data_IF_458246952783
#
_entry.id   IF_458246952783
#
_cell.length_a   1.000
_cell.length_b   1.000
_cell.length_c   1.000
_cell.angle_alpha   90.00
_cell.angle_beta   90.00
_cell.angle_gamma   90.00
#
_symmetry.space_group_name_H-M   'P 1'
#
loop_
_entity.id
_entity.type
_entity.pdbx_description
1 polymer ?
#
# COMPACT_ATOMS: atom_id res chain seq x y z
N UNK A 1 0.20 -17.09 18.52
CA UNK A 1 2.33 -16.66 18.61
C UNK A 1 2.40 -17.43 17.55
N UNK A 2 3.24 -16.80 16.70
CA UNK A 2 3.61 -17.03 15.18
C UNK A 2 5.30 -17.13 16.28
N UNK A 3 5.84 -18.33 15.32
CA UNK A 3 7.24 -18.37 15.93
C UNK A 3 7.99 -18.43 15.08
N UNK A 4 8.76 -18.04 14.14
CA UNK A 4 10.03 -17.91 12.72
C UNK A 4 11.30 -18.31 13.49
N UNK A 5 11.86 -19.07 12.55
CA UNK A 5 12.85 -19.77 12.61
C UNK A 5 13.16 -19.70 11.27
N UNK A 6 14.82 -18.68 11.27
CA UNK A 6 15.18 -19.01 9.91
C UNK A 6 16.65 -20.37 10.12
N UNK A 7 17.09 -20.57 8.93
CA UNK A 7 17.70 -21.79 8.76
C UNK A 7 18.89 -21.36 7.43
N UNK A 8 20.17 -21.61 8.07
CA UNK A 8 21.13 -21.23 7.28
C UNK A 8 21.62 -22.28 5.69
N UNK A 9 22.12 -21.99 5.04
CA UNK A 9 22.85 -22.68 4.01
C UNK A 9 23.15 -23.79 4.97
N UNK A 10 24.10 -23.87 5.92
CA UNK A 10 24.17 -25.44 6.62
C UNK A 10 22.95 -26.32 7.64
N UNK A 11 22.08 -25.86 6.83
CA UNK A 11 20.88 -26.47 7.87
C UNK A 11 20.41 -26.08 9.42
N UNK A 12 21.62 -25.47 9.97
CA UNK A 12 21.69 -24.45 11.36
C UNK A 12 20.39 -23.93 11.66
N UNK A 13 19.75 -23.59 12.50
CA UNK A 13 19.12 -22.51 13.01
C UNK A 13 19.59 -21.49 13.33
N UNK A 14 19.25 -20.28 12.55
CA UNK A 14 20.15 -19.10 13.30
C UNK A 14 19.81 -18.39 14.12
N UNK A 15 20.37 -18.48 15.01
CA UNK A 15 20.14 -17.45 16.55
C UNK A 15 19.71 -16.26 16.23
N UNK A 16 18.57 -16.29 16.29
CA UNK A 16 17.90 -14.84 16.77
C UNK A 16 18.25 -14.34 17.81
N UNK A 17 19.03 -13.34 18.09
CA UNK A 17 19.38 -12.75 19.36
C UNK A 17 18.00 -11.84 19.87
N UNK A 18 17.02 -11.60 19.51
CA UNK A 18 16.06 -11.33 20.40
C UNK A 18 14.43 -11.95 19.07
N UNK A 19 13.59 -12.30 20.05
CA UNK A 19 12.20 -13.03 19.51
C UNK A 19 11.65 -12.01 18.24
N UNK A 20 11.20 -10.82 18.72
CA UNK A 20 10.53 -10.33 17.32
C UNK A 20 11.57 -9.64 16.05
N UNK A 21 12.75 -9.57 16.39
CA UNK A 21 14.01 -9.76 15.27
C UNK A 21 13.74 -10.49 14.22
N UNK A 22 13.22 -11.49 14.59
CA UNK A 22 13.65 -12.56 13.08
C UNK A 22 12.02 -12.92 13.03
N UNK A 23 11.05 -12.35 13.71
CA UNK A 23 9.60 -12.12 12.67
C UNK A 23 9.46 -10.86 12.00
N UNK A 24 9.99 -9.51 12.71
CA UNK A 24 9.94 -8.52 11.92
C UNK A 24 10.56 -8.47 10.18
N UNK A 25 11.88 -9.20 10.70
CA UNK A 25 13.12 -9.60 9.11
C UNK A 25 11.81 -10.25 8.00
N UNK A 26 11.78 -11.46 8.21
CA UNK A 26 10.82 -12.06 7.78
C UNK A 26 9.78 -11.47 7.59
N UNK A 27 8.99 -10.58 8.24
CA UNK A 27 7.85 -9.90 7.91
C UNK A 27 8.46 -8.75 6.36
N UNK A 28 9.19 -8.18 6.87
CA UNK A 28 9.60 -6.99 6.20
C UNK A 28 10.18 -7.70 4.43
N UNK A 29 10.77 -8.86 4.94
CA UNK A 29 11.33 -9.67 3.33
C UNK A 29 10.40 -10.08 2.56
N UNK A 30 9.17 -10.72 3.39
CA UNK A 30 8.12 -11.57 2.93
C UNK A 30 7.55 -10.23 1.48
N UNK A 31 7.06 -9.22 2.96
CA UNK A 31 6.28 -8.07 2.03
C UNK A 31 7.02 -7.56 0.64
N UNK A 32 8.60 -7.55 1.32
CA UNK A 32 9.53 -6.61 -0.38
C UNK A 32 9.26 -7.61 -1.52
N UNK A 33 9.52 -8.99 -1.17
CA UNK A 33 9.21 -10.24 -2.10
C UNK A 33 7.69 -10.38 -2.86
N UNK A 34 6.47 -9.58 -2.17
CA UNK A 34 5.00 -9.77 -2.41
C UNK A 34 4.69 -8.58 -3.18
N UNK A 35 5.82 -7.03 -3.01
CA UNK A 35 5.23 -6.31 -3.95
C UNK A 35 6.56 -6.09 -5.24
N UNK A 36 7.40 -7.27 -5.22
CA UNK A 36 7.53 -7.21 -6.43
C UNK A 36 7.29 -7.38 -7.82
N UNK A 37 7.31 -6.61 -8.60
CA UNK A 37 6.73 -6.46 -9.80
C UNK A 37 6.63 -7.66 -10.38
N UNK A 38 8.19 -8.58 -10.52
CA UNK A 38 7.78 -10.12 -10.95
C UNK A 38 6.82 -11.15 -10.37
N UNK A 39 6.22 -10.51 -9.38
CA UNK A 39 5.02 -11.75 -8.92
C UNK A 39 3.46 -10.88 -9.32
N UNK A 40 3.40 -9.68 -10.18
CA UNK A 40 2.47 -9.14 -10.49
C UNK A 40 1.32 -9.07 -9.64
N UNK A 41 1.09 -8.93 -7.95
CA UNK A 41 -0.04 -8.96 -7.52
C UNK A 41 0.55 -7.48 -7.51
N UNK A 42 1.00 -6.55 -7.12
CA UNK A 42 0.39 -4.84 -6.66
C UNK A 42 1.36 -4.04 -8.09
N UNK A 43 0.84 -3.34 -8.51
CA UNK A 43 1.32 -2.52 -8.88
C UNK A 43 1.47 -1.26 -8.65
N UNK A 44 2.90 -0.20 -9.08
CA UNK A 44 2.90 1.31 -8.80
C UNK A 44 2.01 2.38 -9.31
N UNK A 45 1.17 3.36 -8.66
CA UNK A 45 0.44 4.27 -9.64
C UNK A 45 2.12 5.42 -9.82
N UNK A 46 1.47 6.62 -10.78
CA UNK A 46 2.09 7.55 -11.05
C UNK A 46 2.69 7.99 -9.88
N UNK A 47 2.28 7.99 -8.13
CA UNK A 47 2.66 8.60 -7.15
C UNK A 47 3.54 7.57 -6.68
N UNK A 48 4.09 6.51 -7.08
CA UNK A 48 5.00 5.07 -6.47
C UNK A 48 4.17 4.67 -5.55
N UNK A 49 2.68 4.74 -5.42
CA UNK A 49 1.69 3.75 -4.35
C UNK A 49 1.28 2.85 -4.82
N UNK A 50 1.18 2.22 -3.87
CA UNK A 50 1.00 0.42 -4.10
C UNK A 50 -0.75 0.13 -4.22
N UNK A 51 -1.01 -0.70 -5.13
CA UNK A 51 -2.51 -0.74 -5.30
C UNK A 51 -2.16 -2.69 -6.08
N UNK A 52 -3.13 -3.20 -6.01
CA UNK A 52 -3.64 -4.78 -6.39
C UNK A 52 -3.26 -4.21 -8.02
N UNK A 53 -2.71 -5.62 -8.53
CA UNK A 53 -2.70 -5.75 -10.14
C UNK A 53 -4.20 -5.89 -10.35
N UNK A 54 -4.83 -5.41 -11.97
CA UNK A 54 -5.93 -5.86 -12.10
C UNK A 54 -5.44 -7.16 -13.22
N UNK A 55 -4.64 -7.03 -13.37
CA UNK A 55 -3.86 -8.67 -14.14
C UNK A 55 -3.21 -9.70 -13.26
N UNK A 56 -3.48 -9.20 -12.05
CA UNK A 56 -2.91 -10.29 -10.88
C UNK A 56 -3.64 -11.70 -11.56
N UNK A 57 -4.18 -12.11 -11.91
CA UNK A 57 -5.18 -13.37 -12.33
C UNK A 57 -3.76 -14.29 -13.15
N UNK A 58 -2.82 -13.45 -13.73
CA UNK A 58 -1.94 -14.65 -14.71
C UNK A 58 -0.93 -14.76 -13.48
N UNK A 59 -0.82 -14.41 -12.03
CA UNK A 59 -0.08 -15.69 -11.05
C UNK A 59 -1.22 -16.54 -10.75
N UNK A 60 -0.91 -17.92 -10.55
CA UNK A 60 -1.03 -19.01 -9.73
C UNK A 60 -1.68 -18.64 -8.63
N UNK A 61 -2.74 -18.69 -8.09
CA UNK A 61 -3.24 -18.58 -6.74
C UNK A 61 -3.29 -17.35 -6.03
N UNK A 62 -3.28 -16.09 -7.31
CA UNK A 62 -3.20 -14.82 -6.99
C UNK A 62 -4.11 -14.11 -5.72
N UNK A 63 -5.51 -15.08 -5.26
CA UNK A 63 -6.09 -14.70 -4.62
C UNK A 63 -5.76 -14.70 -3.08
N UNK A 64 -5.52 -16.17 -3.28
CA UNK A 64 -4.78 -16.82 -1.84
C UNK A 64 -3.58 -15.93 -1.44
N UNK A 65 -2.68 -15.90 -2.59
CA UNK A 65 -1.66 -14.94 -1.97
C UNK A 65 -2.00 -13.52 -1.70
N UNK A 66 -2.83 -12.83 -2.19
CA UNK A 66 -3.98 -11.40 -1.57
C UNK A 66 -3.91 -11.79 -0.13
N UNK A 67 -4.87 -12.86 -0.05
CA UNK A 67 -5.12 -13.21 1.36
C UNK A 67 -4.36 -13.42 2.42
N UNK A 68 -3.22 -14.18 1.93
CA UNK A 68 -1.67 -14.22 3.00
C UNK A 68 -1.09 -13.05 2.93
N UNK A 69 -1.14 -11.76 2.06
CA UNK A 69 -0.72 -10.58 1.98
C UNK A 69 -1.27 -9.46 3.25
N UNK A 70 -2.56 -9.62 2.90
CA UNK A 70 -3.57 -9.10 4.19
C UNK A 70 -3.59 -9.47 5.05
N UNK A 71 -3.37 -11.04 5.60
CA UNK A 71 -2.93 -11.43 7.06
C UNK A 71 -1.79 -10.79 7.71
N UNK A 72 -0.80 -10.91 6.33
CA UNK A 72 0.59 -10.61 7.11
C UNK A 72 0.83 -9.21 7.17
N UNK A 73 -0.25 -8.25 6.71
CA UNK A 73 -0.09 -6.85 7.05
C UNK A 73 -0.93 -6.82 8.17
N UNK A 74 -1.94 -7.23 8.37
CA UNK A 74 -3.01 -7.30 9.85
C UNK A 74 -1.93 -7.84 10.68
N UNK A 75 -0.78 -9.00 10.56
CA UNK A 75 -0.33 -9.05 11.64
C UNK A 75 0.64 -7.89 12.11
N UNK A 76 1.42 -7.57 11.18
CA UNK A 76 2.25 -5.98 11.94
C UNK A 76 1.74 -4.64 12.07
N UNK A 77 0.33 -4.85 11.66
CA UNK A 77 -0.50 -3.60 12.32
C UNK A 77 -0.90 -4.38 13.68
N UNK A 78 -1.27 -5.45 14.19
CA UNK A 78 -1.47 -6.37 15.41
C UNK A 78 -0.07 -6.10 16.80
N UNK A 79 1.21 -6.17 16.09
CA UNK A 79 2.38 -6.53 16.67
C UNK A 79 2.76 -4.62 16.79
N UNK A 80 2.66 -3.83 15.89
CA UNK A 80 2.99 -2.22 15.96
C UNK A 80 3.90 -2.43 15.16
N UNK A 81 4.66 -3.32 14.24
CA UNK A 81 5.28 -3.38 13.40
C UNK A 81 5.49 -2.28 12.19
N UNK A 82 5.98 -1.69 12.40
CA UNK A 82 6.02 -0.50 10.90
C UNK A 82 6.95 -1.30 9.80
N UNK A 83 6.00 -1.11 8.90
CA UNK A 83 6.61 -1.65 7.31
C UNK A 83 6.55 -0.79 5.90
N UNK A 84 7.43 -0.66 5.39
CA UNK A 84 7.42 0.39 4.37
C UNK A 84 6.26 0.13 3.28
N UNK A 85 5.57 0.42 3.33
CA UNK A 85 4.46 -0.17 2.42
C UNK A 85 3.48 0.85 1.87
N UNK A 86 3.77 1.98 0.69
CA UNK A 86 3.15 3.60 0.63
C UNK A 86 2.01 2.67 -0.54
N UNK A 87 0.70 2.37 0.22
CA UNK A 87 -0.53 2.08 -0.73
C UNK A 87 -1.67 3.46 -0.99
N UNK A 88 -2.24 3.10 -2.08
CA UNK A 88 -2.71 3.87 -2.46
C UNK A 88 -3.97 4.58 -1.95
N UNK A 89 -4.36 5.95 -1.85
CA UNK A 89 -5.28 6.08 -0.92
C UNK A 89 -6.65 5.44 -1.31
N UNK A 90 -7.16 5.03 -2.51
CA UNK A 90 -8.49 4.52 -2.91
C UNK A 90 -8.37 3.21 -3.24
N UNK A 91 -7.43 2.13 -2.12
CA UNK A 91 -7.38 0.98 -1.81
C UNK A 91 -7.07 1.51 -0.59
N UNK A 92 -6.62 1.95 0.45
CA UNK A 92 -6.58 1.75 1.81
C UNK A 92 -8.26 2.25 1.78
N UNK A 93 -9.13 3.10 1.27
CA UNK A 93 -10.34 3.69 1.59
C UNK A 93 -11.33 2.33 1.47
N UNK A 94 -10.86 0.98 0.44
CA UNK A 94 -11.37 0.41 0.06
C UNK A 94 -11.28 -0.97 1.21
N UNK A 95 -9.94 -0.98 2.29
CA UNK A 95 -10.09 -1.58 3.28
C UNK A 95 -10.06 -1.27 4.24
N UNK A 96 -10.11 -0.35 4.80
CA UNK A 96 -11.46 0.80 5.86
C UNK A 96 -12.93 0.48 5.69
N UNK A 97 -13.24 0.27 4.70
CA UNK A 97 -14.86 0.10 4.19
C UNK A 97 -15.37 1.69 4.17
N UNK A 98 -14.72 2.85 3.60
CA UNK A 98 -14.90 3.79 3.75
C UNK A 98 -16.24 4.46 1.93
N UNK A 99 -15.91 3.26 1.03
CA UNK A 99 -16.03 3.27 0.07
C UNK A 99 -18.20 3.47 -0.16
N UNK A 100 -18.36 3.37 0.93
CA UNK A 100 -19.81 3.35 0.68
C UNK A 100 -20.14 4.78 2.07
N UNK A 101 -18.86 5.16 1.91
CA UNK A 101 -18.89 7.14 2.74
C UNK A 101 -19.83 7.89 1.25
N UNK A 102 -21.12 8.42 1.26
CA UNK A 102 -21.63 9.14 0.40
C UNK A 102 -20.27 10.30 -0.13
N UNK A 103 -19.21 10.46 0.71
CA UNK A 103 -17.99 12.19 0.42
C UNK A 103 -17.38 11.28 -0.80
N UNK A 104 -17.05 9.93 -1.04
CA UNK A 104 -16.19 9.06 -1.80
C UNK A 104 -16.63 9.51 -3.04
N UNK A 105 -15.47 10.09 -4.24
CA UNK A 105 -15.54 10.33 -5.10
C UNK A 105 -14.86 9.55 -6.28
N UNK A 106 -14.81 8.57 -6.91
CA UNK A 106 -14.15 7.91 -7.40
C UNK A 106 -12.97 8.83 -8.85
N UNK A 107 -14.03 9.75 -8.96
CA UNK A 107 -13.41 10.53 -10.16
C UNK A 107 -12.59 12.00 -9.51
N UNK A 108 -12.54 12.15 -8.29
CA UNK A 108 -11.58 13.26 -7.86
C UNK A 108 -10.18 12.37 -7.29
N UNK A 109 -10.21 11.15 -7.25
CA UNK A 109 -9.06 10.26 -6.69
C UNK A 109 -8.64 9.68 -7.86
N UNK A 110 -9.51 9.77 -9.24
CA UNK A 110 -8.99 9.06 -10.13
C UNK A 110 -7.50 9.59 -10.61
N UNK A 111 -6.87 11.06 -10.78
CA UNK A 111 -5.63 11.37 -10.81
C UNK A 111 -4.58 10.60 -10.24
N UNK A 112 -4.81 10.48 -8.60
CA UNK A 112 -3.90 9.69 -8.03
C UNK A 112 -3.73 8.29 -8.58
N UNK A 113 -4.28 7.73 -9.42
CA UNK A 113 -4.26 6.18 -9.67
C UNK A 113 -3.72 6.29 -11.85
N UNK A 114 -4.30 7.31 -11.97
CA UNK A 114 -4.05 7.97 -13.71
C UNK A 114 -4.73 8.99 -14.63
N UNK A 115 -3.64 9.81 -14.07
CA UNK A 115 -3.54 11.42 -14.52
C UNK A 115 -4.17 11.16 -16.15
N UNK A 116 -3.97 10.39 -17.54
CA UNK A 116 -3.97 10.72 -18.10
C UNK A 116 -5.53 10.22 -18.70
N UNK A 117 -6.16 8.74 -17.85
CA UNK A 117 -7.53 8.74 -18.30
C UNK A 117 -8.34 9.87 -17.70
N UNK A 118 -7.75 10.81 -16.55
CA UNK A 118 -8.53 11.77 -15.97
C UNK A 118 -8.18 12.88 -16.90
N UNK A 119 -6.80 13.27 -17.57
CA UNK A 119 -7.27 14.06 -18.63
C UNK A 119 -8.64 13.84 -19.87
N UNK A 120 -8.54 12.41 -20.09
CA UNK A 120 -9.21 11.99 -21.09
C UNK A 120 -11.17 11.77 -21.02
N UNK A 121 -11.80 11.54 -19.54
CA UNK A 121 -12.59 12.14 -19.20
C UNK A 121 -13.23 13.54 -18.71
N UNK A 122 -11.88 14.37 -18.72
CA UNK A 122 -12.20 15.62 -18.18
C UNK A 122 -12.19 15.85 -19.71
N UNK A 123 -12.03 15.88 -21.12
CA UNK A 123 -11.83 16.39 -22.49
C UNK A 123 -13.29 15.97 -22.69
N UNK A 124 -13.53 14.76 -22.12
CA UNK A 124 -15.24 14.02 -23.14
C UNK A 124 -15.94 14.92 -22.65
N UNK A 125 -15.65 15.27 -20.94
CA UNK A 125 -16.92 15.99 -20.08
C UNK A 125 -17.14 17.50 -20.75
N UNK A 126 -16.16 18.22 -21.13
CA UNK A 126 -16.24 19.54 -21.85
C UNK A 126 -16.10 19.35 -23.12
N UNK A 127 -16.39 18.45 -24.01
CA UNK A 127 -16.17 18.31 -25.13
C UNK A 127 -18.00 19.21 -26.13
N UNK A 128 -17.42 20.46 -26.64
CA UNK A 128 -18.47 20.47 -27.11
C UNK A 128 -19.65 20.37 -28.47
N UNK A 129 -18.83 19.31 -29.03
CA UNK A 129 -19.21 18.78 -30.21
C UNK A 129 -20.51 17.00 -29.57
N UNK A 130 -20.61 16.49 -30.71
CA UNK A 130 -21.40 15.66 -30.64
C UNK A 130 -20.16 14.30 -30.23
N UNK A 131 -20.68 13.90 -28.79
CA UNK A 131 -19.69 12.80 -28.01
C UNK A 131 -20.16 11.71 -29.13
N UNK A 132 -20.90 11.65 -29.95
CA UNK A 132 -21.03 10.07 -30.84
C UNK A 132 -19.89 10.14 -31.67
N UNK A 133 -18.97 11.55 -32.12
CA UNK A 133 -18.58 10.87 -33.26
C UNK A 133 -16.71 10.77 -33.08
N UNK A 134 -16.71 10.69 -31.62
CA UNK A 134 -15.93 9.58 -30.40
C UNK A 134 -15.73 7.96 -30.83
N UNK A 135 -17.00 7.72 -31.36
CA UNK A 135 -17.12 6.21 -31.24
C UNK A 135 -17.38 5.36 -29.96
N UNK A 136 -16.81 5.95 -28.72
CA UNK A 136 -17.39 5.29 -27.45
C UNK A 136 -18.23 4.93 -27.17
N UNK A 137 -18.02 3.86 -26.55
CA UNK A 137 -19.04 2.58 -26.12
C UNK A 137 -19.08 2.79 -25.03
N UNK A 138 -19.61 2.03 -24.29
CA UNK A 138 -19.97 1.45 -22.74
C UNK A 138 -19.05 0.46 -22.26
N UNK A 139 -17.91 0.63 -22.62
CA UNK A 139 -16.72 -0.41 -22.39
C UNK A 139 -15.51 -0.11 -22.17
N UNK A 140 -14.21 -0.41 -21.92
CA UNK A 140 -12.74 -0.45 -21.56
C UNK A 140 -12.27 -1.39 -21.95
N UNK A 141 -10.95 -1.11 -23.02
CA UNK A 141 -10.51 -2.39 -23.79
C UNK A 141 -9.11 -2.18 -23.48
N UNK A 142 -8.52 -3.37 -22.64
CA UNK A 142 -7.44 -3.53 -21.94
C UNK A 142 -6.35 -4.51 -23.25
N UNK A 143 -5.26 -3.67 -23.64
CA UNK A 143 -3.91 -4.97 -24.27
C UNK A 143 -3.34 -5.15 -23.11
N UNK A 144 -3.49 -6.86 -23.69
CA UNK A 144 -2.82 -7.64 -22.75
C UNK A 144 -2.34 -8.69 -23.56
N UNK A 145 -0.59 -8.64 -23.35
CA UNK A 145 0.19 -9.24 -24.15
C UNK A 145 -0.15 -9.54 -25.99
N UNK A 146 -0.67 -8.46 -26.45
CA UNK A 146 -1.28 -8.22 -27.98
C UNK A 146 -3.23 -9.09 -28.22
N UNK A 147 -3.46 -9.50 -26.84
CA UNK A 147 -4.60 -10.19 -27.24
C UNK A 147 -5.70 -8.64 -26.13
N UNK A 148 -6.77 -8.04 -26.78
CA UNK A 148 -7.63 -7.04 -26.29
C UNK A 148 -8.44 -7.91 -25.75
N UNK A 149 -8.70 -7.89 -24.21
CA UNK A 149 -9.84 -7.72 -23.42
C UNK A 149 -10.85 -6.46 -23.21
N UNK A 150 -12.02 -6.50 -23.53
CA UNK A 150 -12.70 -5.93 -23.55
C UNK A 150 -14.10 -5.92 -22.69
N UNK A 151 -13.79 -5.05 -21.31
CA UNK A 151 -14.80 -4.87 -20.08
C UNK A 151 -16.18 -4.40 -20.31
N UNK A 152 -16.91 -4.51 -20.13
CA UNK A 152 -18.36 -4.17 -20.00
C UNK A 152 -18.35 -3.58 -18.75
N UNK A 153 -18.48 -2.12 -18.72
CA UNK A 153 -18.97 -1.04 -17.67
C UNK A 153 -20.30 -0.33 -16.96
N UNK A 154 -21.54 -1.64 -18.32
CA UNK A 154 -22.88 -1.87 -17.83
C UNK A 154 -22.97 -3.03 -18.61
N UNK A 155 -24.34 -3.98 -18.26
CA UNK A 155 -24.42 -4.50 -18.91
C UNK A 155 -25.04 -4.40 -20.51
N UNK A 156 -24.26 -5.37 -21.31
CA UNK A 156 -24.56 -4.69 -22.63
C UNK A 156 -23.96 -3.43 -23.42
N UNK A 157 -22.89 -2.90 -22.44
CA UNK A 157 -22.14 -1.88 -22.43
C UNK A 157 -21.77 -1.46 -24.09
N UNK A 158 -21.02 -2.17 -24.59
CA UNK A 158 -20.51 -2.68 -25.72
C UNK A 158 -21.40 -2.25 -26.91
N UNK A 159 -22.94 -2.38 -26.76
CA UNK A 159 -23.52 -2.03 -27.75
C UNK A 159 -24.54 -0.98 -27.57
N UNK A 160 -24.00 -0.31 -27.17
CA UNK A 160 -24.53 1.43 -26.20
C UNK A 160 -23.62 2.48 -26.22
N UNK A 161 -23.69 3.05 -27.30
CA UNK A 161 -22.67 4.44 -27.89
C UNK A 161 -22.87 5.50 -26.70
N UNK A 162 -21.50 6.19 -26.37
CA UNK A 162 -21.85 7.03 -25.48
C UNK A 162 -22.37 8.59 -26.53
N UNK A 163 -23.18 9.22 -25.73
CA UNK A 163 -23.81 10.53 -26.39
C UNK A 163 -23.77 11.74 -25.22
N UNK A 164 -23.47 12.64 -25.93
CA UNK A 164 -24.32 14.01 -25.15
C UNK A 164 -24.78 14.10 -23.43
N UNK A 165 -25.76 13.13 -23.95
CA UNK A 165 -27.12 12.58 -22.88
C UNK A 165 -26.69 11.79 -22.08
N UNK A 166 -25.85 10.99 -22.18
CA UNK A 166 -24.85 9.86 -21.41
C UNK A 166 -23.61 9.97 -21.15
N UNK A 167 -23.15 10.95 -21.50
CA UNK A 167 -21.59 11.23 -21.07
C UNK A 167 -21.07 11.18 -19.88
N UNK A 168 -22.09 12.22 -18.64
CA UNK A 168 -21.92 11.82 -17.62
C UNK A 168 -21.70 10.79 -16.84
N UNK A 169 -22.26 9.92 -17.36
CA UNK A 169 -22.77 8.54 -16.89
C UNK A 169 -21.61 7.49 -17.28
N UNK A 170 -21.06 7.66 -18.43
CA UNK A 170 -19.90 6.85 -19.06
C UNK A 170 -18.63 7.20 -18.23
N UNK A 171 -18.37 8.39 -17.67
CA UNK A 171 -17.67 8.63 -17.07
C UNK A 171 -17.13 8.45 -15.87
N UNK A 172 -18.35 8.52 -14.87
CA UNK A 172 -18.14 7.99 -13.29
C UNK A 172 -18.54 6.23 -13.86
N UNK A 173 -18.86 5.55 -14.85
CA UNK A 173 -18.62 4.41 -14.69
C UNK A 173 -17.33 3.92 -15.02
N UNK A 174 -16.63 4.41 -15.64
CA UNK A 174 -14.85 4.04 -16.38
C UNK A 174 -14.55 4.81 -14.76
N UNK A 175 -14.41 5.81 -14.18
CA UNK A 175 -13.47 6.31 -13.19
C UNK A 175 -14.16 5.24 -12.10
N UNK A 176 -15.12 4.41 -11.56
CA UNK A 176 -15.84 3.30 -10.96
C UNK A 176 -14.94 2.28 -11.27
N UNK A 177 -15.06 1.60 -12.58
CA UNK A 177 -14.67 0.46 -12.84
C UNK A 177 -12.90 0.59 -12.68
N UNK A 178 -12.15 1.53 -13.15
CA UNK A 178 -10.44 1.41 -12.87
C UNK A 178 -10.55 1.82 -11.45
N UNK A 179 -11.17 1.89 -10.24
CA UNK A 179 -10.45 2.40 -9.14
C UNK A 179 -11.18 1.25 -7.94
N UNK A 180 -12.08 0.67 -8.64
CA UNK A 180 -12.85 -0.67 -7.69
C UNK A 180 -13.33 -1.86 -8.13
N UNK A 181 -13.76 -2.13 -10.06
CA UNK A 181 -14.14 -3.41 -10.52
C UNK A 181 -13.41 -4.15 -10.91
N UNK A 182 -12.35 -3.29 -11.67
CA UNK A 182 -11.42 -4.39 -11.71
C UNK A 182 -9.93 -4.84 -11.04
N UNK A 183 -10.14 -4.14 -10.02
CA UNK A 183 -9.52 -5.18 -8.39
C UNK A 183 -10.16 -5.66 -7.28
N UNK A 184 -11.52 -5.55 -7.85
CA UNK A 184 -12.53 -6.20 -6.51
C UNK A 184 -12.20 -7.08 -5.88
N UNK A 185 -11.76 -8.42 -6.37
CA UNK A 185 -11.67 -9.77 -5.84
C UNK A 185 -10.81 -9.66 -5.57
N UNK A 186 -9.44 -9.12 -5.84
CA UNK A 186 -8.09 -8.94 -5.24
C UNK A 186 -8.15 -8.48 -3.83
N UNK A 187 -8.86 -7.25 -3.55
CA UNK A 187 -9.24 -6.58 -2.84
C UNK A 187 -10.22 -7.37 -1.82
N UNK A 188 -11.15 -7.54 -2.15
CA UNK A 188 -11.40 -8.50 -1.03
C UNK A 188 -10.91 -9.73 -1.04
N UNK A 189 -10.19 -10.36 -1.56
CA UNK A 189 -9.51 -11.36 -0.93
C UNK A 189 -8.19 -10.91 0.43
N UNK A 190 -7.65 -9.86 -0.11
CA UNK A 190 -6.78 -8.61 1.10
C UNK A 190 -6.89 -8.81 2.62
N UNK A 191 -8.81 -8.17 2.37
CA UNK A 191 -9.43 -7.99 3.02
C UNK A 191 -9.98 -8.84 4.16
N UNK A 192 -10.04 -9.62 3.49
CA UNK A 192 -10.86 -11.47 4.35
C UNK A 192 -9.70 -12.18 5.15
N UNK A 193 -8.19 -11.60 4.38
CA UNK A 193 -6.98 -11.79 5.31
C UNK A 193 -6.65 -10.89 6.52
N UNK A 194 -6.61 -9.77 6.17
CA UNK A 194 -6.58 -8.35 7.08
C UNK A 194 -7.43 -8.72 8.18
N UNK A 195 -8.62 -8.77 8.16
CA UNK A 195 -9.66 -8.89 8.95
C UNK A 195 -10.17 -10.53 9.54
N UNK A 196 -8.93 -11.24 9.05
CA UNK A 196 -8.82 -12.46 9.95
C UNK A 196 -7.90 -12.22 10.97
N UNK A 197 -7.12 -11.18 11.56
CA UNK A 197 -6.36 -10.85 13.05
C UNK A 197 -6.57 -9.18 13.23
N UNK A 198 -7.12 -8.53 12.39
CA UNK A 198 -7.54 -7.15 12.81
C UNK A 198 -9.25 -7.20 12.81
N UNK A 199 -9.62 -6.86 14.19
CA UNK A 199 -11.28 -6.42 14.26
C UNK A 199 -11.64 -5.07 13.40
N UNK A 200 -12.56 -5.39 12.65
CA UNK A 200 -13.42 -4.09 11.74
C UNK A 200 -13.01 -2.77 12.78
N UNK A 201 -13.76 -3.18 14.30
CA UNK A 201 -14.22 -2.23 14.94
C UNK A 201 -13.08 -1.31 15.23
N UNK A 202 -11.97 -1.90 15.11
CA UNK A 202 -10.82 -0.74 15.40
C UNK A 202 -10.06 -0.01 14.38
N UNK A 203 -10.52 -0.26 13.10
CA UNK A 203 -10.32 0.29 11.78
C UNK A 203 -11.93 1.53 11.89
N UNK A 204 -12.88 1.44 12.15
CA UNK A 204 -13.65 2.30 12.35
C UNK A 204 -12.82 4.11 13.04
N UNK A 205 -11.69 3.76 13.72
CA UNK A 205 -10.88 4.64 14.54
C UNK A 205 -10.13 5.84 13.56
N UNK A 206 -10.11 5.21 12.53
CA UNK A 206 -8.76 5.36 11.84
C UNK A 206 -9.19 6.53 10.24
N UNK A 207 -9.12 7.33 9.79
CA UNK A 207 -9.19 8.22 8.56
C UNK A 207 -7.84 7.39 7.37
N UNK A 208 -8.23 7.02 6.57
CA UNK A 208 -7.11 6.55 5.63
C UNK A 208 -5.56 7.34 5.96
N UNK A 209 -5.28 8.60 5.55
CA UNK A 209 -4.05 9.01 5.96
C UNK A 209 -3.42 8.52 7.46
N UNK A 210 -4.15 8.22 8.56
CA UNK A 210 -4.19 7.80 9.62
C UNK A 210 -3.49 6.06 9.73
N UNK A 211 -4.44 5.41 9.19
CA UNK A 211 -4.12 4.47 8.93
C UNK A 211 -2.82 3.74 8.14
N UNK A 212 -2.49 5.02 7.11
CA UNK A 212 -1.52 4.70 6.56
C UNK A 212 -0.18 5.35 7.14
N UNK A 213 -0.48 6.02 8.60
CA UNK A 213 0.61 6.28 8.99
C UNK A 213 0.92 5.09 10.41
N UNK A 214 -0.17 4.19 10.41
CA UNK A 214 -0.02 3.82 11.02
C UNK A 214 1.00 1.98 10.27
N UNK A 215 1.02 2.56 9.50
CA UNK A 215 0.87 0.58 8.75
C UNK A 215 2.98 1.37 8.54
N UNK A 216 2.99 2.65 7.82
CA UNK A 216 3.99 2.39 7.39
C UNK A 216 4.91 3.56 8.47
N UNK A 217 4.35 4.14 9.52
CA UNK A 217 5.21 4.84 10.31
C UNK A 217 4.96 6.31 10.09
N UNK A 218 5.86 7.32 10.92
CA UNK A 218 5.46 8.51 10.31
C UNK A 218 6.82 9.32 9.87
N UNK A 219 6.81 9.67 8.50
CA UNK A 219 8.00 10.39 7.85
C UNK A 219 8.47 11.70 8.31
N UNK A 220 8.42 11.55 9.95
CA UNK A 220 9.06 13.28 10.78
C UNK A 220 10.13 12.58 11.13
N UNK A 221 10.90 14.20 10.68
CA UNK A 221 12.20 14.46 11.13
C UNK A 221 13.00 13.78 12.21
N UNK A 222 13.85 12.88 12.42
CA UNK A 222 14.17 12.21 13.77
C UNK A 222 14.69 13.45 14.78
N UNK A 223 13.81 13.53 15.49
CA UNK A 223 14.20 14.71 16.90
C UNK A 223 15.43 14.21 17.59
N UNK A 224 16.12 14.17 17.59
CA UNK A 224 17.86 13.56 17.82
C UNK A 224 17.29 14.23 19.10
N UNK A 225 17.63 14.95 19.46
CA UNK A 225 17.16 15.74 21.43
C UNK A 225 16.41 15.01 21.99
N UNK A 226 15.00 14.75 21.41
CA UNK A 226 13.71 13.72 21.97
C UNK A 226 14.79 12.52 22.46
N UNK A 227 15.05 11.87 21.31
CA UNK A 227 15.70 10.29 21.18
C UNK A 227 16.90 10.55 22.43
N UNK A 228 17.50 11.36 22.31
CA UNK A 228 18.82 11.01 23.32
C UNK A 228 18.16 11.58 24.85
N UNK A 229 16.94 12.02 25.09
CA UNK A 229 16.70 12.33 26.26
C UNK A 229 15.68 11.25 26.48
N UNK A 230 15.44 10.09 25.70
CA UNK A 230 14.50 9.15 26.06
C UNK A 230 15.81 7.98 26.17
N UNK A 231 16.85 7.69 25.81
CA UNK A 231 17.77 6.59 25.65
C UNK A 231 18.18 6.49 26.90
N UNK A 232 17.77 4.77 27.15
CA UNK A 232 18.63 4.14 28.27
C UNK A 232 19.76 3.81 27.80
N UNK A 233 20.83 3.81 28.88
CA UNK A 233 22.17 3.58 28.69
C UNK A 233 22.46 2.59 29.72
N UNK A 234 23.30 1.01 29.00
CA UNK A 234 23.34 -0.15 29.51
C UNK A 234 24.90 -0.49 29.94
N UNK A 235 25.36 -1.12 30.61
CA UNK A 235 27.10 -1.34 30.67
C UNK A 235 27.74 -0.47 31.13
N UNK A 236 27.29 0.39 31.95
CA UNK A 236 28.64 1.49 32.32
C UNK A 236 28.54 2.40 31.76
N UNK A 237 28.00 2.33 30.36
CA UNK A 237 27.61 3.51 29.53
C UNK A 237 26.61 4.82 30.41
N UNK A 238 26.90 5.93 29.99
CA UNK A 238 26.17 7.04 30.28
C UNK A 238 26.00 8.16 29.53
N UNK A 239 24.79 8.99 29.41
CA UNK A 239 25.30 10.13 28.49
C UNK A 239 26.29 11.07 28.10
N UNK A 240 26.82 11.28 29.08
CA UNK A 240 28.42 12.35 29.50
C UNK A 240 29.46 11.48 28.90
N UNK A 241 29.36 10.01 28.46
CA UNK A 241 30.17 9.45 28.33
C UNK A 241 31.16 9.36 27.16
N UNK A 242 31.72 9.66 26.45
CA UNK A 242 32.56 10.49 25.29
C UNK A 242 32.48 9.73 24.06
N UNK A 243 32.68 8.36 23.76
CA UNK A 243 32.02 7.41 23.13
C UNK A 243 30.21 7.96 22.81
N UNK A 244 29.41 8.42 23.71
CA UNK A 244 28.35 8.43 23.87
C UNK A 244 28.10 9.77 22.78
N UNK A 245 28.83 11.05 23.55
CA UNK A 245 28.78 11.95 22.72
C UNK A 245 29.01 12.15 21.53
N UNK A 246 30.53 11.11 21.14
CA UNK A 246 30.56 11.08 19.27
C UNK A 246 29.46 10.37 18.49
N UNK A 247 28.73 9.19 19.34
CA UNK A 247 27.66 8.99 18.30
C UNK A 247 26.20 9.78 18.22
N UNK A 248 26.54 10.70 19.04
CA UNK A 248 25.21 11.73 18.98
C UNK A 248 25.90 12.59 18.49
N UNK A 249 27.14 13.55 18.23
CA UNK A 249 27.80 14.45 17.68
C UNK A 249 27.81 13.68 16.49
N UNK A 250 27.73 12.61 15.52
CA UNK A 250 27.66 12.20 14.35
C UNK A 250 26.30 11.79 13.69
N UNK A 251 26.05 11.77 14.61
CA UNK A 251 24.45 11.42 14.09
C UNK A 251 23.77 12.94 14.15
N UNK A 252 24.11 14.27 14.54
CA UNK A 252 23.54 15.23 14.55
C UNK A 252 24.51 16.24 13.26
N UNK A 253 25.56 15.78 13.05
CA UNK A 253 26.22 16.58 12.00
C UNK A 253 26.70 15.75 10.65
N UNK A 254 27.03 14.43 10.56
CA UNK A 254 27.52 14.13 9.83
C UNK A 254 26.21 12.93 9.15
N UNK A 255 25.39 12.72 9.50
CA UNK A 255 24.55 11.93 8.91
C UNK A 255 23.49 12.72 8.60
N UNK A 256 23.10 12.18 7.15
CA UNK A 256 21.85 13.05 6.38
C UNK A 256 20.85 12.82 7.31
N UNK A 257 19.56 12.90 6.76
CA UNK A 257 18.10 13.02 7.55
C UNK A 257 17.89 11.42 7.33
N UNK A 258 17.96 10.53 5.56
CA UNK A 258 17.69 9.36 5.10
C UNK A 258 18.43 8.07 5.88
N UNK A 259 19.80 8.53 6.04
CA UNK A 259 20.50 7.68 7.01
C UNK A 259 20.43 7.96 8.53
N UNK A 260 19.97 9.09 9.09
CA UNK A 260 19.20 8.95 10.56
C UNK A 260 17.99 8.22 10.65
N UNK A 261 16.91 7.75 9.58
CA UNK A 261 15.56 6.88 9.16
C UNK A 261 16.29 5.78 9.63
N UNK A 262 17.58 5.41 8.91
CA UNK A 262 18.17 4.03 8.78
C UNK A 262 18.72 3.69 9.95
N UNK A 263 19.50 4.59 10.81
CA UNK A 263 20.16 4.26 12.36
C UNK A 263 18.99 4.11 13.28
N UNK A 264 17.81 4.84 13.00
CA UNK A 264 16.52 4.44 13.97
C UNK A 264 15.94 3.10 13.50
N UNK A 265 15.51 2.64 12.08
CA UNK A 265 15.35 1.58 11.37
C UNK A 265 15.91 -0.01 12.07
N UNK A 266 17.54 0.39 12.35
CA UNK A 266 18.05 -0.72 12.82
C UNK A 266 18.16 -1.02 14.33
N UNK A 267 18.16 0.65 15.03
CA UNK A 267 17.57 0.45 16.63
C UNK A 267 16.61 -0.22 17.06
N UNK A 268 15.74 0.31 16.64
CA UNK A 268 13.88 0.21 17.27
C UNK A 268 13.95 -1.42 17.63
N UNK A 269 14.95 -1.99 17.47
CA UNK A 269 15.16 -3.59 18.00
C UNK A 269 15.40 -3.72 19.33
N UNK A 270 15.62 -2.40 20.16
CA UNK A 270 16.31 -2.68 21.27
C UNK A 270 15.83 -1.79 22.27
N UNK A 271 14.17 -1.29 22.04
CA UNK A 271 13.48 0.07 22.67
C UNK A 271 12.55 -0.42 23.34
N UNK A 272 12.12 -1.54 23.18
CA UNK A 272 10.97 -2.48 23.72
C UNK A 272 11.23 -3.40 24.32
N UNK A 273 11.91 -4.06 25.48
CA UNK A 273 12.06 -4.36 26.75
C UNK A 273 12.19 -3.96 27.97
#
# INVERSE_FOLDING_TARGET
>A
MIRVRFINEHGLDEAGIDQDGVFKEFLEETLKRVFDPSLNLFRLTSEERLYPSPTSFMTENHLQLFEFVGGMLGKAVYESIVVDCPFASFFLSQVLGEQQSSLYSSIDELPSLDPELYKSLTYIKHYEGDVSDLDLTFSYDEDYLGEIITHELRPGGKSIPVTNDNKIVYIHLMAHFKMHVQIRDQTKAFIRGFRSIINPEWLSLFSVPEFQRLISGDNIAVDLKDLRENTLYYGGFHDKHRVVCWLWDILERDFKEEERALFLKVNQMKVVT
#
